data_IF_416123270346
#
_entry.id   IF_416123270346
#
_cell.length_a   1.000
_cell.length_b   1.000
_cell.length_c   1.000
_cell.angle_alpha   90.00
_cell.angle_beta   90.00
_cell.angle_gamma   90.00
#
_symmetry.space_group_name_H-M   'P 1'
#
loop_
_entity.id
_entity.type
_entity.pdbx_description
1 polymer ?
#
# COMPACT_ATOMS: atom_id res chain seq x y z
N UNK A 1 3.89 24.90 -9.82
CA UNK A 1 4.64 23.25 -9.26
C UNK A 1 4.65 22.93 -10.39
N UNK A 2 3.95 22.52 -11.25
CA UNK A 2 3.97 21.55 -12.61
C UNK A 2 5.36 21.95 -13.40
N UNK A 3 4.76 22.98 -13.41
CA UNK A 3 6.43 24.38 -14.86
C UNK A 3 7.78 24.29 -13.95
N UNK A 4 8.12 24.06 -12.40
CA UNK A 4 9.00 23.49 -11.96
C UNK A 4 9.91 22.08 -12.07
N UNK A 5 8.65 20.93 -12.03
CA UNK A 5 8.95 20.05 -12.81
C UNK A 5 9.52 19.16 -13.74
N UNK A 6 9.17 20.04 -14.85
CA UNK A 6 9.32 20.18 -16.19
C UNK A 6 10.66 21.08 -16.41
N UNK A 7 11.49 21.65 -15.54
CA UNK A 7 12.67 21.92 -15.85
C UNK A 7 13.78 21.10 -15.38
N UNK A 8 13.38 19.93 -14.70
CA UNK A 8 14.60 18.82 -14.41
C UNK A 8 14.45 17.82 -15.40
N UNK A 9 15.71 17.43 -15.31
CA UNK A 9 16.07 16.00 -15.92
C UNK A 9 15.28 14.94 -15.23
N UNK A 10 15.30 13.82 -16.43
CA UNK A 10 14.22 12.81 -16.31
C UNK A 10 15.44 11.96 -15.03
N UNK A 11 16.77 12.15 -14.73
CA UNK A 11 17.25 11.66 -13.33
C UNK A 11 17.01 12.19 -12.39
N UNK A 12 17.06 13.42 -12.67
CA UNK A 12 16.34 14.30 -11.03
C UNK A 12 15.04 14.12 -10.98
N UNK A 13 14.36 13.59 -11.53
CA UNK A 13 12.76 13.82 -11.47
C UNK A 13 12.82 12.46 -11.00
N UNK A 14 13.19 11.41 -11.15
CA UNK A 14 13.28 10.20 -10.82
C UNK A 14 13.99 10.19 -9.20
N UNK A 15 15.01 10.28 -9.08
CA UNK A 15 15.44 10.79 -7.74
C UNK A 15 14.42 11.29 -6.64
N UNK A 16 13.82 12.41 -7.64
CA UNK A 16 12.74 13.28 -6.62
C UNK A 16 11.73 12.02 -6.42
N UNK A 17 11.12 11.09 -7.36
CA UNK A 17 10.26 10.21 -7.00
C UNK A 17 10.72 9.68 -5.46
N UNK A 18 12.25 9.21 -5.69
CA UNK A 18 12.42 8.34 -4.73
C UNK A 18 12.24 9.07 -3.15
N UNK A 19 13.11 9.88 -3.56
CA UNK A 19 13.20 10.69 -1.84
C UNK A 19 11.63 10.66 -1.56
N UNK A 20 10.65 11.26 -2.09
CA UNK A 20 9.41 11.49 -1.79
C UNK A 20 8.72 9.82 -1.61
N UNK A 21 9.01 9.40 -2.24
CA UNK A 21 8.37 7.61 -1.43
C UNK A 21 9.04 7.56 0.02
N UNK A 22 10.20 7.36 0.06
CA UNK A 22 10.99 7.23 1.37
C UNK A 22 10.48 8.16 2.59
N UNK A 23 10.36 9.53 2.64
CA UNK A 23 9.56 10.34 3.33
C UNK A 23 8.10 10.04 3.29
N UNK A 24 7.06 9.93 2.43
CA UNK A 24 6.02 8.89 2.63
C UNK A 24 5.91 7.73 3.69
N UNK A 25 6.81 6.93 3.52
CA UNK A 25 7.03 6.18 3.97
C UNK A 25 7.36 6.13 5.97
N UNK A 26 8.52 7.43 5.59
CA UNK A 26 8.14 7.82 7.03
C UNK A 26 6.88 7.91 7.69
N UNK A 27 6.24 8.98 7.35
CA UNK A 27 5.04 9.56 7.85
C UNK A 27 4.15 8.77 7.84
N UNK A 28 4.18 7.41 6.96
CA UNK A 28 3.37 5.83 7.36
C UNK A 28 3.78 5.61 8.72
N UNK A 29 4.86 5.23 8.94
CA UNK A 29 5.52 4.68 10.45
C UNK A 29 5.02 5.71 11.35
N UNK A 30 5.25 7.05 11.18
CA UNK A 30 4.78 8.09 12.17
C UNK A 30 2.66 7.90 12.31
N UNK A 31 2.21 7.55 11.57
CA UNK A 31 1.19 7.63 11.21
C UNK A 31 0.80 6.20 12.12
N UNK A 32 1.41 4.99 11.58
CA UNK A 32 0.75 3.63 12.56
C UNK A 32 1.79 4.01 14.27
N UNK A 33 2.85 4.99 14.38
CA UNK A 33 2.80 4.77 15.78
C UNK A 33 1.64 6.15 16.89
N UNK A 34 1.19 6.66 16.09
CA UNK A 34 0.15 7.77 16.59
C UNK A 34 1.04 9.50 16.56
N UNK A 35 2.00 9.28 16.35
CA UNK A 35 3.14 10.45 16.49
C UNK A 35 3.24 11.74 14.98
N UNK A 36 1.57 11.66 14.02
CA UNK A 36 1.62 11.91 12.82
C UNK A 36 1.06 13.47 13.70
N UNK A 37 2.32 14.67 13.31
CA UNK A 37 1.27 15.81 13.59
C UNK A 37 0.47 16.82 12.53
N UNK A 38 1.14 16.17 11.18
CA UNK A 38 -0.09 16.80 10.22
C UNK A 38 0.04 15.85 9.07
N UNK A 39 -1.72 15.65 8.32
CA UNK A 39 -1.89 14.57 7.44
C UNK A 39 -1.95 15.30 6.04
N UNK A 40 -1.85 16.23 5.94
CA UNK A 40 -1.68 17.25 4.54
C UNK A 40 -0.36 17.33 3.59
N UNK A 41 0.67 17.48 4.68
CA UNK A 41 1.93 16.55 3.95
C UNK A 41 2.16 15.63 3.04
N UNK A 42 1.38 14.47 3.88
CA UNK A 42 1.44 13.44 3.20
C UNK A 42 0.52 13.34 1.75
N UNK A 43 -0.21 14.44 1.72
CA UNK A 43 -1.33 14.52 1.21
C UNK A 43 -0.49 15.62 -0.65
N UNK A 44 0.26 16.30 0.04
CA UNK A 44 1.33 17.10 -0.94
C UNK A 44 2.26 16.27 -1.64
N UNK A 45 2.52 15.61 -0.75
CA UNK A 45 3.92 14.65 -1.36
C UNK A 45 3.26 13.80 -2.49
N UNK A 46 2.03 13.13 -2.26
CA UNK A 46 1.48 11.90 -3.09
C UNK A 46 1.10 12.97 -4.37
N UNK A 47 0.87 14.44 -4.34
CA UNK A 47 0.20 14.88 -5.30
C UNK A 47 1.75 15.56 -6.14
N UNK A 48 2.54 15.74 -5.65
CA UNK A 48 4.19 15.90 -6.29
C UNK A 48 4.70 15.43 -6.89
N UNK A 49 4.34 13.13 -6.32
CA UNK A 49 4.97 12.41 -7.08
C UNK A 49 3.94 11.96 -8.38
N UNK A 50 2.60 12.15 -8.26
CA UNK A 50 1.69 12.22 -9.17
C UNK A 50 2.21 13.05 -10.40
N UNK A 51 2.56 14.28 -10.24
CA UNK A 51 2.69 15.24 -11.00
C UNK A 51 3.87 15.26 -11.71
N UNK A 52 4.87 15.00 -10.63
CA UNK A 52 6.55 14.00 -11.04
C UNK A 52 6.66 12.84 -12.32
N UNK A 53 5.23 12.20 -12.18
CA UNK A 53 5.30 10.79 -12.73
C UNK A 53 4.51 10.81 -14.32
N UNK A 54 3.58 11.88 -14.27
CA UNK A 54 3.27 12.49 -15.17
C UNK A 54 4.15 13.03 -16.23
N UNK A 55 5.06 14.27 -16.19
CA UNK A 55 6.00 14.67 -16.69
C UNK A 55 6.77 13.60 -17.27
N UNK A 56 7.67 12.51 -16.59
CA UNK A 56 8.02 11.60 -16.99
C UNK A 56 7.15 10.98 -18.30
N UNK A 57 5.71 10.67 -17.92
CA UNK A 57 4.66 10.04 -18.99
C UNK A 57 4.69 11.00 -20.35
N UNK A 58 4.88 11.95 -20.25
CA UNK A 58 4.42 13.30 -21.03
C UNK A 58 5.89 12.74 -21.99
N UNK A 59 7.45 12.52 -21.21
CA UNK A 59 8.46 12.29 -21.84
C UNK A 59 8.80 11.24 -22.79
N UNK A 60 7.59 10.23 -22.47
CA UNK A 60 7.55 9.03 -22.76
C UNK A 60 8.80 7.80 -22.38
N UNK A 61 9.02 8.19 -21.02
CA UNK A 61 9.54 7.70 -20.04
C UNK A 61 9.45 6.58 -19.22
N UNK A 62 8.84 5.46 -19.41
CA UNK A 62 8.61 4.16 -18.05
C UNK A 62 9.33 4.45 -17.02
N UNK A 63 8.51 4.87 -15.42
CA UNK A 63 9.31 4.57 -14.52
C UNK A 63 8.50 3.21 -13.82
N UNK A 64 9.64 2.17 -13.66
CA UNK A 64 9.97 1.24 -13.11
C UNK A 64 10.06 0.67 -11.81
N UNK A 65 9.00 0.24 -10.53
CA UNK A 65 9.70 0.34 -9.38
C UNK A 65 10.06 -1.07 -9.00
N UNK A 66 10.94 -1.61 -8.04
CA UNK A 66 11.46 -2.81 -7.68
C UNK A 66 11.46 -2.47 -5.72
N UNK A 67 12.14 -3.35 -5.24
CA UNK A 67 11.97 -3.96 -3.91
C UNK A 67 13.22 -2.53 -3.73
N UNK A 68 14.36 -2.26 -4.36
CA UNK A 68 15.38 -1.58 -3.74
C UNK A 68 15.88 -0.35 -5.10
N UNK A 69 15.30 -0.39 -6.04
CA UNK A 69 15.67 0.58 -7.61
C UNK A 69 14.35 1.28 -7.83
N UNK A 70 14.38 2.27 -9.01
CA UNK A 70 14.04 2.80 -9.63
C UNK A 70 14.35 2.65 -11.04
N UNK A 71 13.51 2.22 -11.93
CA UNK A 71 13.92 1.89 -13.31
C UNK A 71 13.40 3.06 -14.37
N UNK A 72 13.82 3.82 -14.85
CA UNK A 72 13.54 4.58 -16.14
C UNK A 72 14.15 4.37 -17.31
N UNK A 73 12.73 3.76 -17.86
CA UNK A 73 12.90 3.13 -19.65
C UNK A 73 12.48 3.92 -20.21
N UNK A 74 13.12 4.06 -21.57
CA UNK A 74 12.77 5.03 -22.45
C UNK A 74 12.95 4.42 -23.62
N UNK A 75 12.12 4.39 -24.68
CA UNK A 75 12.14 4.08 -26.27
C UNK A 75 12.83 4.69 -26.93
N UNK A 76 13.82 4.10 -27.90
CA UNK A 76 14.37 5.14 -28.82
C UNK A 76 14.82 3.94 -29.73
N UNK A 77 14.18 4.20 -30.88
CA UNK A 77 14.25 3.60 -32.50
C UNK A 77 14.59 1.90 -31.83
N UNK A 78 13.47 1.63 -31.68
CA UNK A 78 12.91 0.25 -31.08
C UNK A 78 14.11 -0.40 -29.77
N UNK A 79 14.75 0.42 -29.13
CA UNK A 79 16.08 0.11 -27.99
C UNK A 79 15.64 0.30 -27.01
N UNK A 80 15.44 0.02 -25.69
CA UNK A 80 15.42 0.31 -24.40
C UNK A 80 16.84 0.99 -23.68
N UNK A 81 16.52 2.16 -23.52
CA UNK A 81 17.88 2.46 -22.73
C UNK A 81 17.22 2.32 -21.44
N UNK A 82 17.64 2.02 -20.24
CA UNK A 82 17.19 2.07 -18.78
C UNK A 82 18.55 2.53 -18.01
N UNK A 83 17.91 3.47 -17.26
CA UNK A 83 18.56 4.08 -16.08
C UNK A 83 18.58 3.54 -14.73
N UNK A 84 18.85 3.21 -14.04
CA UNK A 84 19.26 2.29 -12.65
C UNK A 84 18.94 3.80 -11.51
N UNK A 85 17.69 4.11 -10.45
CA UNK A 85 18.39 4.81 -9.94
C UNK A 85 18.32 3.53 -8.18
N UNK A 86 19.76 3.70 -7.77
CA UNK A 86 19.92 2.84 -6.59
C UNK A 86 19.19 3.51 -5.48
N UNK A 87 18.34 2.79 -4.14
CA UNK A 87 17.90 3.86 -3.56
C UNK A 87 18.26 3.24 -1.55
N UNK A 88 19.13 1.75 -2.26
CA UNK A 88 19.73 1.14 -0.86
C UNK A 88 19.99 2.05 0.44
N UNK A 89 20.87 2.78 0.30
CA UNK A 89 21.70 3.84 1.11
C UNK A 89 20.22 4.74 1.96
N UNK A 90 19.49 5.36 1.31
CA UNK A 90 18.37 5.86 1.84
C UNK A 90 17.48 5.43 2.38
N UNK A 91 17.01 4.25 2.31
CA UNK A 91 16.28 3.30 2.88
C UNK A 91 16.68 2.64 3.86
N UNK A 92 17.96 2.01 4.05
CA UNK A 92 18.57 1.39 5.14
C UNK A 92 18.85 2.94 6.56
N UNK A 93 19.14 3.88 6.13
CA UNK A 93 19.12 4.88 6.95
C UNK A 93 17.56 4.98 8.40
N UNK A 94 16.60 5.02 7.25
CA UNK A 94 15.06 5.46 7.72
C UNK A 94 14.90 4.09 8.43
N UNK A 95 14.74 2.82 7.80
CA UNK A 95 15.20 1.78 8.54
C UNK A 95 15.36 1.51 10.05
N UNK A 96 16.97 1.55 10.07
CA UNK A 96 18.21 1.91 11.17
C UNK A 96 17.67 2.71 12.29
N UNK A 97 16.66 4.40 11.93
CA UNK A 97 16.19 5.33 12.63
C UNK A 97 15.35 4.54 13.62
N UNK A 98 14.35 4.03 13.24
CA UNK A 98 13.00 3.36 13.28
C UNK A 98 13.05 2.36 14.30
N UNK A 99 14.37 1.22 13.96
CA UNK A 99 14.05 -0.04 14.62
C UNK A 99 15.04 0.81 16.30
N UNK A 100 15.79 1.42 16.09
CA UNK A 100 16.07 2.39 17.63
C UNK A 100 15.05 3.05 18.82
N UNK A 101 14.16 3.68 17.81
CA UNK A 101 13.15 4.17 18.75
C UNK A 101 11.78 3.56 19.74
N UNK A 102 12.09 2.16 18.77
CA UNK A 102 10.78 1.34 19.28
C UNK A 102 10.94 0.33 20.26
N UNK A 103 12.54 0.78 21.13
CA UNK A 103 13.06 0.25 22.02
C UNK A 103 12.90 0.70 23.49
N UNK A 104 12.54 2.25 22.90
CA UNK A 104 12.04 3.06 24.58
C UNK A 104 10.26 3.55 24.50
N UNK A 105 9.64 2.82 24.49
CA UNK A 105 8.19 3.16 25.60
C UNK A 105 7.92 2.52 26.46
N UNK A 106 7.76 2.82 27.45
CA UNK A 106 6.91 2.27 28.77
C UNK A 106 5.68 1.98 28.37
N UNK A 107 5.04 0.66 28.75
CA UNK A 107 3.73 0.81 29.02
C UNK A 107 2.80 1.92 29.06
N UNK A 108 1.57 1.73 28.44
CA UNK A 108 0.15 2.74 29.12
C UNK A 108 0.16 3.87 29.48
N UNK A 109 -0.33 4.76 28.16
CA UNK A 109 -1.95 5.73 28.67
C UNK A 109 -2.03 5.81 27.14
N UNK A 110 -3.15 5.02 27.33
CA UNK A 110 -4.67 5.29 26.18
C UNK A 110 -5.29 6.54 26.79
N UNK A 111 -5.51 7.31 26.35
CA UNK A 111 -6.49 8.66 27.20
C UNK A 111 -7.70 8.45 26.48
N UNK A 112 -8.81 7.50 26.68
CA UNK A 112 -10.13 7.14 26.47
C UNK A 112 -11.08 8.46 27.01
N UNK A 113 -11.27 9.13 26.06
CA UNK A 113 -12.75 9.60 27.10
C UNK A 113 -14.13 9.38 26.44
N UNK A 114 -14.72 8.44 26.91
CA UNK A 114 -15.94 8.28 27.34
C UNK A 114 -16.61 7.66 28.28
N UNK A 115 -17.84 8.13 29.10
CA UNK A 115 -18.31 7.69 30.29
C UNK A 115 -18.92 6.70 30.44
N UNK A 116 -18.51 5.93 31.52
CA UNK A 116 -19.30 5.38 32.83
C UNK A 116 -20.30 4.15 32.24
N UNK A 117 -19.89 3.41 33.47
CA UNK A 117 -20.54 2.73 34.55
C UNK A 117 -20.76 1.22 33.94
N UNK A 118 -20.16 0.04 34.10
CA UNK A 118 -20.76 -0.84 35.42
C UNK A 118 -19.94 -1.86 34.76
N UNK A 119 -18.94 -2.65 35.88
CA UNK A 119 -18.51 -4.35 35.96
C UNK A 119 -19.09 -4.73 37.18
N UNK A 120 -18.97 -5.54 38.06
CA UNK A 120 -18.07 -6.80 37.08
C UNK A 120 -18.82 -8.26 36.44
N UNK A 121 -18.11 -9.32 35.62
CA UNK A 121 -17.39 -10.61 36.21
C UNK A 121 -16.54 -10.94 35.45
N UNK A 122 -15.54 -11.33 36.08
CA UNK A 122 -14.04 -12.41 35.70
C UNK A 122 -14.89 -13.75 35.02
N UNK A 123 -14.38 -14.07 33.82
CA UNK A 123 -13.77 -15.20 33.87
C UNK A 123 -13.16 -15.41 32.27
N UNK A 124 -11.57 -15.68 32.74
CA UNK A 124 -10.40 -16.03 31.94
C UNK A 124 -10.27 -18.04 31.35
N UNK A 125 -10.81 -18.48 30.43
CA UNK A 125 -9.92 -19.73 30.79
C UNK A 125 -9.02 -19.76 29.60
N UNK A 126 -7.80 -20.46 29.80
CA UNK A 126 -6.84 -21.52 29.24
C UNK A 126 -7.65 -22.73 28.61
N UNK A 127 -7.04 -22.58 27.38
CA UNK A 127 -7.38 -24.10 26.92
C UNK A 127 -5.74 -24.38 26.33
N UNK A 128 -5.26 -25.56 27.05
CA UNK A 128 -3.98 -26.06 26.80
C UNK A 128 -3.62 -26.79 25.65
N UNK A 129 -3.22 -27.02 25.08
CA UNK A 129 -2.46 -27.95 23.72
C UNK A 129 -3.05 -28.86 24.13
N UNK A 130 -3.13 -30.26 23.59
CA UNK A 130 -2.90 -31.25 23.37
C UNK A 130 -2.96 -32.10 22.20
N UNK A 131 -2.04 -32.31 21.95
CA UNK A 131 -1.96 -33.42 20.21
C UNK A 131 -2.38 -34.62 20.22
N UNK A 132 -3.36 -35.03 19.78
CA UNK A 132 -2.97 -36.77 19.48
C UNK A 132 -3.56 -36.92 18.02
N UNK A 133 -3.29 -37.93 17.36
CA UNK A 133 -2.68 -38.30 16.04
C UNK A 133 -3.72 -39.52 15.68
N UNK A 134 -4.01 -39.70 14.28
CA UNK A 134 -3.64 -41.20 13.58
C UNK A 134 -4.76 -41.24 12.34
N UNK A 135 -4.74 -41.24 11.49
CA UNK A 135 -4.60 -41.49 9.70
C UNK A 135 -6.07 -42.08 9.84
N UNK A 136 -7.00 -42.17 8.45
CA UNK A 136 -6.60 -42.64 7.35
C UNK A 136 -7.17 -42.43 5.94
N UNK A 137 -6.94 -42.52 5.06
CA UNK A 137 -7.25 -41.82 3.15
C UNK A 137 -7.96 -43.59 2.75
N UNK A 138 -9.02 -43.75 1.78
CA UNK A 138 -9.14 -42.77 0.65
C UNK A 138 -10.46 -42.81 -0.51
N UNK A 139 -9.91 -41.61 -1.23
CA UNK A 139 -10.75 -41.12 -2.28
C UNK A 139 -12.50 -41.99 -2.45
N UNK A 140 -13.46 -40.98 -3.55
CA UNK A 140 -13.58 -40.52 -4.64
C UNK A 140 -15.18 -39.52 -4.30
N UNK A 141 -14.82 -38.83 -5.61
CA UNK A 141 -15.69 -37.95 -6.32
C UNK A 141 -16.27 -37.15 -6.05
N UNK A 142 -17.01 -36.21 -7.19
CA UNK A 142 -16.96 -34.41 -7.38
C UNK A 142 -18.41 -33.96 -7.07
N UNK A 143 -18.60 -33.16 -6.34
CA UNK A 143 -20.37 -32.50 -6.51
C UNK A 143 -20.09 -30.96 -6.88
N UNK A 144 -21.78 -30.70 -7.74
CA UNK A 144 -22.07 -30.35 -9.06
C UNK A 144 -22.16 -28.53 -9.27
N UNK A 145 -22.01 -28.13 -10.01
CA UNK A 145 -21.77 -26.57 -10.14
C UNK A 145 -23.54 -26.14 -10.67
N UNK A 146 -24.32 -25.24 -9.35
CA UNK A 146 -25.79 -24.92 -9.86
C UNK A 146 -25.36 -23.46 -10.53
N UNK A 147 -26.40 -23.40 -11.67
CA UNK A 147 -25.84 -22.70 -12.51
C UNK A 147 -27.21 -21.48 -12.48
N UNK A 148 -26.45 -20.23 -13.32
CA UNK A 148 -27.11 -18.47 -13.39
C UNK A 148 -28.79 -18.68 -13.50
N UNK A 149 -29.33 -17.79 -12.60
CA UNK A 149 -30.79 -17.70 -12.86
C UNK A 149 -31.06 -16.54 -14.37
N UNK A 150 -31.52 -16.70 -15.02
CA UNK A 150 -31.45 -15.99 -16.36
C UNK A 150 -33.01 -14.83 -15.76
N UNK A 151 -32.82 -13.86 -16.03
CA UNK A 151 -33.61 -13.03 -16.03
C UNK A 151 -34.71 -12.86 -17.19
N UNK A 152 -35.69 -13.11 -17.22
CA UNK A 152 -36.10 -12.97 -18.59
C UNK A 152 -37.24 -11.70 -18.70
N UNK A 153 -36.67 -10.71 -19.70
CA UNK A 153 -37.46 -9.46 -20.06
C UNK A 153 -38.69 -10.05 -20.75
N UNK A 154 -40.11 -9.19 -19.67
CA UNK A 154 -41.53 -9.82 -20.51
C UNK A 154 -41.37 -7.90 -21.26
N UNK A 155 -41.63 -8.62 -22.86
CA UNK A 155 -41.54 -7.29 -23.56
C UNK A 155 -43.51 -7.62 -23.21
N UNK A 156 -43.91 -5.96 -23.41
CA UNK A 156 -45.46 -6.08 -23.73
C UNK A 156 -45.94 -5.09 -25.28
N UNK A 157 -45.89 -6.99 -25.99
CA UNK A 157 -46.78 -6.02 -27.42
C UNK A 157 -48.50 -4.92 -26.77
N UNK A 158 -48.40 -4.14 -27.12
CA UNK A 158 -49.53 -3.27 -27.90
C UNK A 158 -50.26 -3.86 -28.97
N UNK A 159 -51.73 -3.83 -28.55
CA UNK A 159 -52.44 -4.26 -29.53
C UNK A 159 -53.58 -2.98 -30.11
N UNK A 160 -53.25 -2.20 -31.02
CA UNK A 160 -54.64 -1.33 -31.77
C UNK A 160 -55.61 -2.03 -31.93
N UNK A 161 -56.85 -2.28 -31.77
CA UNK A 161 -58.11 -2.62 -32.46
C UNK A 161 -59.21 -2.29 -31.72
#
# INVERSE_FOLDING_TARGET
MIKELQNKTDIELGQLICKLKIQLLELRFKAANGELETTHTAKEIRKTIANAMTVLSQRNVKVSFTTHSTQLIKTVNNKQVINSINNASLISSVVSQKAQQNSKKPSGKVTTNKTKTNEPKKHIQNIDNKQKKVQTKPATKPIEKKSTKQSSVQIRKTAKG
#
